data_IF_020650879299
#
_entry.id   IF_020650879299
#
_cell.length_a   1.000
_cell.length_b   1.000
_cell.length_c   1.000
_cell.angle_alpha   90.00
_cell.angle_beta   90.00
_cell.angle_gamma   90.00
#
_symmetry.space_group_name_H-M   'P 1'
#
loop_
_entity.id
_entity.type
_entity.pdbx_description
1 polymer ?
#
# COMPACT_ATOMS: atom_id res chain seq x y z
N UNK A 1 0.33 16.99 13.29
CA UNK A 1 -0.57 15.22 13.43
C UNK A 1 0.21 14.18 12.76
N UNK A 2 -0.03 12.99 13.22
CA UNK A 2 0.61 12.11 12.06
C UNK A 2 -0.56 10.84 12.46
N UNK A 3 -0.35 10.11 11.10
CA UNK A 3 -1.24 9.22 10.67
C UNK A 3 -0.07 7.96 10.00
N UNK A 4 -0.06 6.90 10.82
CA UNK A 4 0.68 5.63 10.68
C UNK A 4 -0.41 5.42 9.46
N UNK A 5 0.24 4.89 8.04
CA UNK A 5 0.22 4.22 7.21
C UNK A 5 0.36 2.68 6.18
N UNK A 6 -0.40 1.68 6.07
CA UNK A 6 0.60 0.76 5.10
C UNK A 6 -0.18 0.60 3.98
N UNK A 7 0.61 0.02 3.01
CA UNK A 7 -0.14 0.09 1.36
C UNK A 7 0.13 -1.47 0.83
N UNK A 8 -0.93 -2.29 0.68
CA UNK A 8 -0.12 -3.63 -0.09
C UNK A 8 -0.64 -3.33 -1.64
N UNK A 9 0.20 -4.09 -1.94
CA UNK A 9 0.56 -3.58 -4.02
C UNK A 9 -0.28 -4.68 -3.94
N UNK A 10 -1.29 -5.03 -4.76
CA UNK A 10 -1.74 -6.34 -5.75
C UNK A 10 -1.23 -6.59 -6.73
N UNK A 11 -0.96 -5.73 -7.55
CA UNK A 11 -0.93 -5.45 -9.29
C UNK A 11 0.26 -4.62 -9.33
N UNK A 12 0.72 -5.37 -10.92
CA UNK A 12 1.96 -4.37 -11.22
C UNK A 12 3.48 -5.15 -10.32
N UNK A 13 4.37 -4.18 -10.60
CA UNK A 13 6.06 -4.68 -10.76
C UNK A 13 6.11 -4.21 -9.13
N UNK A 14 5.72 -3.88 -8.37
CA UNK A 14 5.76 -4.03 -6.88
C UNK A 14 4.73 -4.86 -6.20
N UNK A 15 3.47 -5.69 -7.35
CA UNK A 15 2.83 -6.39 -6.52
C UNK A 15 3.68 -7.21 -5.33
N UNK A 16 3.13 -7.87 -4.07
CA UNK A 16 2.93 -8.10 -3.02
C UNK A 16 3.93 -7.04 -2.15
N UNK A 17 4.06 -6.59 -1.84
CA UNK A 17 4.64 -4.90 -1.78
C UNK A 17 3.86 -4.72 -0.50
N UNK A 18 4.45 -4.83 0.69
CA UNK A 18 3.54 -3.86 2.19
C UNK A 18 4.35 -3.31 2.87
N UNK A 19 4.47 -1.75 2.55
CA UNK A 19 4.99 -0.89 2.62
C UNK A 19 4.17 0.48 4.07
N UNK A 20 5.09 -0.12 4.67
CA UNK A 20 4.62 1.43 5.76
C UNK A 20 5.12 2.75 5.33
N UNK A 21 4.18 3.56 5.85
CA UNK A 21 4.53 5.57 5.66
C UNK A 21 3.48 6.19 6.53
N UNK A 22 4.41 7.02 6.94
CA UNK A 22 3.81 8.20 8.08
C UNK A 22 3.66 9.81 6.95
N UNK A 23 1.97 9.59 7.62
CA UNK A 23 1.37 10.81 6.56
C UNK A 23 1.58 11.93 7.80
N UNK A 24 2.78 12.91 7.54
CA UNK A 24 3.13 13.66 8.14
C UNK A 24 2.09 14.91 7.77
N UNK A 25 0.93 15.60 9.04
CA UNK A 25 -0.30 16.55 8.68
C UNK A 25 0.29 17.60 9.16
N UNK A 26 0.32 18.73 8.75
CA UNK A 26 0.71 20.29 8.82
C UNK A 26 -0.34 20.50 10.64
N UNK A 27 -0.04 21.69 11.25
CA UNK A 27 -0.46 21.81 12.06
C UNK A 27 -1.64 22.73 12.12
N UNK A 28 -1.45 23.33 11.14
CA UNK A 28 -2.52 24.75 10.80
C UNK A 28 -2.96 23.83 9.14
N UNK A 29 -3.26 22.83 9.64
CA UNK A 29 -4.50 21.60 8.52
C UNK A 29 -5.93 22.06 9.11
N UNK A 30 -6.63 22.50 7.80
CA UNK A 30 -6.48 21.98 6.57
C UNK A 30 -6.25 23.70 5.75
N UNK A 31 -5.51 24.70 6.19
CA UNK A 31 -5.23 25.94 5.59
C UNK A 31 -3.35 25.76 5.56
N UNK A 32 -2.51 24.74 5.96
CA UNK A 32 -1.28 24.80 5.37
C UNK A 32 -0.94 24.30 4.50
N UNK A 33 0.52 23.74 4.08
CA UNK A 33 1.15 22.73 2.99
C UNK A 33 0.06 21.64 2.89
N UNK A 34 0.61 21.51 1.69
CA UNK A 34 0.80 19.66 1.28
C UNK A 34 1.02 18.86 2.43
N UNK A 35 0.38 17.82 2.74
CA UNK A 35 0.97 17.01 3.84
C UNK A 35 2.31 16.44 3.23
N UNK A 36 3.07 15.86 3.85
CA UNK A 36 4.10 14.67 3.70
C UNK A 36 4.14 13.03 4.09
N UNK A 37 4.55 12.46 2.92
CA UNK A 37 4.51 11.03 3.13
C UNK A 37 5.78 10.62 3.02
N UNK A 38 6.11 9.38 4.10
CA UNK A 38 7.99 9.34 4.37
C UNK A 38 7.41 7.30 4.42
N UNK A 39 8.30 7.14 3.91
CA UNK A 39 8.28 5.19 3.76
C UNK A 39 9.68 5.30 4.81
N UNK A 40 9.15 4.37 5.37
CA UNK A 40 9.99 3.35 6.89
C UNK A 40 11.11 2.14 6.49
N UNK A 41 10.34 1.82 4.85
CA UNK A 41 11.22 0.58 4.05
C UNK A 41 11.78 1.34 3.19
N UNK A 42 12.96 1.35 2.90
CA UNK A 42 13.34 1.59 1.39
C UNK A 42 12.36 0.78 0.18
N UNK A 43 12.09 2.72 -0.70
CA UNK A 43 11.17 1.89 -1.97
C UNK A 43 12.01 2.38 -2.98
N UNK A 44 12.58 1.54 -3.82
CA UNK A 44 12.79 1.85 -5.18
C UNK A 44 11.36 2.46 -6.32
N UNK A 45 11.78 3.36 -6.61
CA UNK A 45 11.03 4.45 -6.91
C UNK A 45 11.19 5.81 -7.64
N UNK A 46 10.72 6.28 -8.73
CA UNK A 46 11.61 7.33 -9.39
C UNK A 46 10.72 9.01 -8.58
N UNK A 47 9.70 8.83 -7.97
CA UNK A 47 9.22 9.70 -7.39
C UNK A 47 9.30 9.28 -5.51
N UNK A 48 10.40 8.59 -5.48
CA UNK A 48 10.53 8.64 -3.85
C UNK A 48 12.04 8.52 -3.95
N UNK A 49 11.97 10.09 -2.46
CA UNK A 49 13.55 10.62 -2.44
C UNK A 49 14.47 9.11 -1.75
N UNK A 50 15.60 8.64 -2.41
CA UNK A 50 16.27 7.35 -2.42
C UNK A 50 16.78 7.70 -0.62
N UNK A 51 17.16 8.99 -0.06
CA UNK A 51 17.51 9.24 0.98
C UNK A 51 16.61 9.69 2.33
N UNK A 52 15.65 10.51 1.92
CA UNK A 52 14.52 10.56 2.74
C UNK A 52 13.63 9.48 2.71
N UNK A 53 13.34 8.92 1.66
CA UNK A 53 11.84 7.92 1.93
C UNK A 53 10.66 8.65 1.32
N UNK A 54 10.64 9.90 1.35
CA UNK A 54 9.68 11.01 1.12
C UNK A 54 9.37 10.69 -0.17
N UNK A 55 8.20 10.55 -0.22
CA UNK A 55 7.25 10.37 -1.89
C UNK A 55 6.76 11.83 -2.50
N UNK A 56 7.02 12.22 -3.72
CA UNK A 56 6.93 13.79 -4.05
C UNK A 56 5.25 13.41 -4.35
N UNK A 57 4.66 14.13 -3.27
CA UNK A 57 2.80 14.17 -3.36
C UNK A 57 2.37 15.22 -4.12
N UNK A 58 3.45 16.37 -3.95
CA UNK A 58 3.29 17.79 -3.98
C UNK A 58 2.83 18.18 -5.48
N UNK A 59 3.52 17.52 -6.43
CA UNK A 59 3.11 17.18 -7.95
C UNK A 59 1.73 17.03 -7.70
N UNK A 60 1.26 15.80 -7.06
CA UNK A 60 -0.42 15.77 -7.55
C UNK A 60 -1.56 16.63 -6.96
N UNK A 61 -0.93 18.02 -6.57
CA UNK A 61 -1.92 18.78 -5.80
C UNK A 61 -1.64 20.15 -6.41
N UNK A 62 -0.72 19.92 -7.72
CA UNK A 62 -0.33 21.16 -8.78
C UNK A 62 0.89 22.18 -7.32
N UNK A 63 1.30 21.48 -6.12
CA UNK A 63 2.52 22.07 -5.50
C UNK A 63 1.53 23.07 -4.61
N UNK A 64 0.40 22.48 -4.72
CA UNK A 64 -0.87 24.07 -3.56
C UNK A 64 -1.50 23.32 -3.02
N UNK A 65 -2.13 23.28 -1.69
CA UNK A 65 -2.84 22.45 -0.56
C UNK A 65 -4.13 23.60 -0.93
N UNK A 66 -5.50 23.05 -1.56
CA UNK A 66 -6.93 24.02 -1.75
C UNK A 66 -7.65 23.21 -0.49
N UNK A 67 -7.90 23.87 0.51
CA UNK A 67 -8.49 23.40 1.83
C UNK A 67 -10.35 23.20 1.34
N UNK A 68 -10.81 23.60 0.00
CA UNK A 68 -11.95 23.49 -0.12
C UNK A 68 -12.09 22.27 -1.03
N UNK A 69 -11.19 21.77 -1.73
CA UNK A 69 -10.74 20.74 -2.88
C UNK A 69 -10.12 19.46 -1.88
N UNK A 70 -8.93 19.81 -1.71
CA UNK A 70 -7.95 18.51 -1.36
C UNK A 70 -8.40 18.26 0.08
N UNK A 71 -8.37 16.51 0.30
CA UNK A 71 -8.71 15.94 1.38
C UNK A 71 -7.54 14.81 1.60
N UNK A 72 -7.46 14.60 3.21
CA UNK A 72 -6.82 13.62 3.19
C UNK A 72 -6.31 12.05 2.77
N UNK A 73 -7.63 11.76 1.65
CA UNK A 73 -7.77 10.35 2.18
C UNK A 73 -7.62 10.86 0.10
N UNK A 74 -7.09 12.02 -1.15
CA UNK A 74 -7.27 12.44 -2.03
C UNK A 74 -5.52 12.03 -2.04
N UNK A 75 -4.17 12.21 -0.74
CA UNK A 75 -3.23 11.65 -0.35
C UNK A 75 -3.03 10.41 -0.83
N UNK A 76 -3.97 9.91 0.54
CA UNK A 76 -3.46 8.14 0.16
C UNK A 76 -3.81 7.63 -1.29
N UNK A 77 -4.64 8.11 -1.72
CA UNK A 77 -5.38 8.00 -3.31
C UNK A 77 -4.29 8.52 -4.33
N UNK A 78 -3.46 9.17 -4.43
CA UNK A 78 -2.03 9.69 -4.70
C UNK A 78 -0.64 8.62 -4.25
N UNK A 79 -0.62 8.18 -3.06
CA UNK A 79 -0.07 7.06 -2.52
C UNK A 79 -0.16 6.05 -3.68
N UNK A 80 -1.39 5.31 -3.82
CA UNK A 80 -1.71 4.12 -4.55
C UNK A 80 -1.22 4.66 -5.61
N UNK A 81 -1.83 5.45 -6.40
CA UNK A 81 -1.76 5.90 -7.76
C UNK A 81 -0.48 5.92 -8.03
N UNK A 82 0.68 6.20 -7.41
CA UNK A 82 2.38 6.37 -7.70
C UNK A 82 2.55 4.68 -8.42
N UNK A 83 2.00 3.87 -7.50
CA UNK A 83 2.64 2.45 -7.92
C UNK A 83 1.87 2.11 -9.08
N UNK A 84 0.34 2.37 -9.37
CA UNK A 84 -0.06 1.50 -10.41
C UNK A 84 0.56 2.17 -12.03
N UNK A 85 0.87 4.16 -12.00
CA UNK A 85 1.23 4.53 -12.61
C UNK A 85 2.72 5.36 -12.75
N UNK A 86 3.89 4.69 -12.90
CA UNK A 86 5.14 5.22 -12.75
C UNK A 86 4.85 6.31 -13.45
N UNK A 87 5.84 7.79 -12.60
CA UNK A 87 5.97 9.24 -13.40
C UNK A 87 7.42 9.14 -13.32
N UNK A 88 8.05 9.30 -14.70
CA UNK A 88 9.73 9.49 -14.35
C UNK A 88 10.17 11.06 -14.77
N UNK A 89 9.13 11.88 -15.03
CA UNK A 89 9.35 13.34 -15.17
C UNK A 89 9.79 13.85 -14.03
N UNK A 90 10.70 14.79 -13.77
CA UNK A 90 11.29 15.54 -12.91
C UNK A 90 11.25 14.48 -11.36
N UNK A 91 12.14 13.50 -11.76
CA UNK A 91 12.34 12.71 -10.03
C UNK A 91 12.84 12.79 -9.43
N UNK A 92 12.53 12.10 -8.09
CA UNK A 92 13.63 12.43 -6.83
C UNK A 92 14.27 11.16 -6.60
N UNK A 93 14.41 10.63 -7.50
CA UNK A 93 15.49 9.42 -8.00
C UNK A 93 15.38 9.71 -9.08
N UNK A 94 16.82 9.76 -9.64
CA UNK A 94 17.11 10.12 -10.86
C UNK A 94 17.60 8.84 -11.72
N UNK A 95 17.96 7.63 -10.61
CA UNK A 95 18.36 6.24 -10.91
C UNK A 95 17.23 5.29 -11.34
N UNK A 96 16.21 5.05 -10.70
CA UNK A 96 14.95 4.72 -10.67
C UNK A 96 14.10 5.30 -11.90
N UNK A 97 14.46 6.25 -12.46
CA UNK A 97 13.69 7.05 -13.71
C UNK A 97 14.47 6.49 -14.85
N UNK A 98 15.71 6.40 -14.91
CA UNK A 98 16.92 6.44 -15.86
C UNK A 98 16.30 4.52 -16.00
N UNK A 99 16.51 3.70 -15.34
CA UNK A 99 16.81 2.47 -15.25
C UNK A 99 14.89 1.90 -15.48
N UNK A 100 14.13 2.70 -15.08
CA UNK A 100 12.52 2.62 -15.82
C UNK A 100 12.68 2.60 -17.44
N UNK A 101 13.13 3.68 -17.89
CA UNK A 101 13.31 4.15 -19.17
C UNK A 101 14.01 3.46 -20.06
N UNK A 102 15.27 3.07 -19.59
CA UNK A 102 16.55 2.56 -20.25
C UNK A 102 16.89 0.82 -19.87
N UNK A 103 16.09 0.59 -19.05
CA UNK A 103 16.82 -0.62 -18.29
C UNK A 103 15.21 -1.52 -17.32
N UNK A 104 14.49 -2.08 -18.03
CA UNK A 104 13.47 -2.40 -17.29
C UNK A 104 13.70 -3.75 -16.47
N UNK A 105 14.65 -4.50 -16.97
CA UNK A 105 15.18 -5.77 -16.20
C UNK A 105 15.71 -5.47 -15.04
N UNK A 106 16.72 -4.12 -14.79
CA UNK A 106 17.52 -4.07 -13.70
C UNK A 106 16.67 -3.50 -12.95
N UNK A 107 15.42 -2.41 -13.56
CA UNK A 107 14.42 -1.48 -12.70
C UNK A 107 13.49 -2.83 -12.17
N UNK A 108 13.39 -3.40 -12.18
CA UNK A 108 12.53 -4.94 -11.70
C UNK A 108 13.52 -5.65 -10.55
N UNK A 109 14.43 -5.83 -10.36
CA UNK A 109 15.35 -6.47 -9.67
C UNK A 109 16.00 -5.65 -8.70
N UNK A 110 15.56 -3.91 -8.61
CA UNK A 110 15.80 -3.43 -7.98
C UNK A 110 14.04 -3.23 -7.14
N UNK A 111 13.50 -2.80 -8.10
CA UNK A 111 12.23 -2.94 -7.38
C UNK A 111 11.39 -4.50 -6.03
N UNK A 112 12.10 -5.44 -7.25
CA UNK A 112 11.66 -6.57 -6.58
C UNK A 112 12.72 -6.74 -4.67
N UNK A 113 14.21 -6.40 -5.11
CA UNK A 113 14.80 -5.85 -3.78
C UNK A 113 13.93 -4.90 -2.45
N UNK A 114 13.20 -3.91 -2.64
CA UNK A 114 12.44 -3.44 -1.73
C UNK A 114 11.25 -4.12 -1.78
N UNK A 115 10.82 -4.84 -2.27
CA UNK A 115 9.51 -5.85 -2.32
C UNK A 115 9.69 -6.90 -0.63
N UNK A 116 10.77 -7.27 -1.53
CA UNK A 116 11.71 -8.30 -0.60
C UNK A 116 11.57 -7.87 0.77
N UNK A 117 12.15 -5.86 1.14
CA UNK A 117 12.57 -5.90 2.54
C UNK A 117 11.28 -5.50 3.06
N UNK A 118 10.40 -5.17 2.20
CA UNK A 118 8.93 -4.67 3.00
C UNK A 118 8.48 -5.72 3.40
N UNK A 119 8.56 -6.78 3.10
CA UNK A 119 8.05 -8.31 3.20
C UNK A 119 8.45 -9.12 4.81
N UNK A 120 10.05 -8.50 4.76
CA UNK A 120 10.75 -8.83 5.99
C UNK A 120 10.86 -8.29 6.93
N UNK A 121 10.99 -6.83 6.95
CA UNK A 121 10.50 -5.92 8.35
C UNK A 121 8.62 -6.06 8.82
N UNK A 122 8.29 -6.96 7.59
CA UNK A 122 6.79 -6.30 8.05
C UNK A 122 6.04 -6.74 9.60
N UNK A 123 6.76 -7.62 10.36
CA UNK A 123 6.71 -8.08 11.62
C UNK A 123 7.42 -7.33 12.24
N UNK A 124 8.67 -6.53 12.16
CA UNK A 124 9.28 -5.63 12.85
C UNK A 124 8.85 -4.56 13.18
N UNK A 125 8.95 -4.44 14.42
CA UNK A 125 8.06 -2.98 15.32
C UNK A 125 8.63 -2.04 14.33
N UNK A 126 7.23 -1.13 14.23
CA UNK A 126 8.07 0.36 13.78
C UNK A 126 8.62 1.02 14.57
N UNK A 127 9.50 2.21 14.24
CA UNK A 127 10.12 3.21 15.20
C UNK A 127 9.49 3.88 16.01
N UNK A 128 8.14 4.05 15.43
CA UNK A 128 7.03 4.98 15.94
C UNK A 128 6.72 3.79 17.42
N UNK A 129 6.17 2.50 17.21
CA UNK A 129 6.38 2.07 18.29
C UNK A 129 6.32 1.99 19.68
N UNK A 130 7.71 2.59 19.79
CA UNK A 130 8.33 2.93 21.30
C UNK A 130 7.81 4.43 21.55
N UNK A 131 7.16 4.95 20.63
CA UNK A 131 6.47 6.47 21.29
C UNK A 131 5.43 6.94 21.11
N UNK A 132 4.67 6.00 20.50
CA UNK A 132 3.51 6.42 19.85
C UNK A 132 2.50 4.72 19.79
N UNK A 133 1.60 4.56 20.98
CA UNK A 133 0.93 3.44 21.30
C UNK A 133 -0.27 3.22 19.88
N UNK A 134 -0.46 4.13 19.24
CA UNK A 134 -1.41 3.92 17.70
C UNK A 134 -0.28 3.73 16.90
N UNK A 135 0.80 3.21 16.65
CA UNK A 135 1.50 3.02 15.61
C UNK A 135 0.78 1.66 14.99
N UNK A 136 0.95 0.97 13.71
CA UNK A 136 0.46 0.17 13.06
C UNK A 136 1.69 -1.14 13.37
N UNK A 137 1.42 -1.94 14.21
CA UNK A 137 2.46 -3.18 14.31
C UNK A 137 1.73 -4.52 13.65
N UNK A 138 2.22 -5.51 13.48
CA UNK A 138 1.83 -6.78 12.69
C UNK A 138 1.98 -7.75 13.15
N UNK A 139 1.40 -8.63 13.70
CA UNK A 139 1.94 -9.44 14.21
C UNK A 139 1.97 -11.20 13.39
N UNK A 140 2.54 -12.43 13.39
CA UNK A 140 2.25 -13.31 12.80
C UNK A 140 0.71 -14.23 13.15
N UNK A 141 -0.02 -14.69 12.37
CA UNK A 141 -1.48 -14.97 12.20
C UNK A 141 -1.14 -16.45 13.50
N UNK A 142 -1.76 -16.57 14.58
CA UNK A 142 -1.75 -17.65 15.85
C UNK A 142 -3.10 -18.07 15.37
N UNK A 143 -3.38 -19.21 15.14
CA UNK A 143 -4.63 -20.00 14.89
C UNK A 143 -5.59 -19.77 16.05
N UNK A 144 -4.65 -20.05 17.60
CA UNK A 144 -5.63 -19.81 18.83
C UNK A 144 -6.62 -18.58 19.09
N UNK A 145 -5.93 -17.81 18.68
CA UNK A 145 -6.23 -16.39 18.59
C UNK A 145 -7.16 -15.79 17.37
N UNK A 146 -6.96 -16.05 16.74
CA UNK A 146 -7.56 -15.68 15.21
C UNK A 146 -8.40 -16.58 14.62
N UNK A 147 -8.50 -17.71 14.48
CA UNK A 147 -9.32 -18.97 14.06
C UNK A 147 -10.73 -18.61 14.01
N UNK A 148 -11.37 -18.39 15.72
CA UNK A 148 -12.57 -18.15 15.45
C UNK A 148 -13.17 -16.68 14.47
N UNK A 149 -12.57 -15.34 14.77
CA UNK A 149 -12.96 -14.39 14.16
C UNK A 149 -12.77 -14.62 12.66
N UNK A 150 -11.89 -15.38 11.95
CA UNK A 150 -11.24 -15.84 10.84
C UNK A 150 -12.56 -17.10 9.90
N UNK A 151 -13.24 -18.00 11.02
CA UNK A 151 -13.89 -18.44 10.52
C UNK A 151 -15.37 -17.81 10.61
N UNK A 152 -15.76 -16.74 11.41
CA UNK A 152 -17.07 -15.67 11.08
C UNK A 152 -16.32 -14.77 10.36
N UNK A 153 -15.80 -14.20 9.85
CA UNK A 153 -15.51 -13.73 8.15
C UNK A 153 -16.15 -14.40 7.15
N UNK A 154 -15.71 -16.03 7.19
CA UNK A 154 -16.27 -16.53 6.06
C UNK A 154 -17.38 -16.71 6.06
N UNK A 155 -18.22 -17.02 7.36
CA UNK A 155 -19.91 -16.95 7.20
C UNK A 155 -20.61 -16.06 6.92
N UNK A 156 -19.77 -15.06 7.16
CA UNK A 156 -20.91 -13.93 6.63
C UNK A 156 -20.89 -13.44 5.08
N UNK A 157 -19.67 -13.79 4.87
CA UNK A 157 -19.60 -13.72 3.08
C UNK A 157 -20.38 -14.89 2.35
N UNK A 158 -20.75 -15.67 2.79
CA UNK A 158 -21.90 -16.93 2.49
C UNK A 158 -23.53 -16.37 2.44
N UNK A 159 -23.70 -15.74 3.20
CA UNK A 159 -25.14 -15.24 3.49
C UNK A 159 -25.19 -13.95 2.92
N UNK A 160 -24.06 -13.20 2.71
CA UNK A 160 -24.62 -12.16 1.44
C UNK A 160 -24.06 -12.59 0.26
N UNK A 161 -24.08 -13.24 -0.43
CA UNK A 161 -23.84 -14.18 -1.51
C UNK A 161 -25.66 -14.89 -1.84
N UNK A 162 -26.35 -14.70 -0.86
CA UNK A 162 -27.32 -15.52 -1.13
C UNK A 162 -28.62 -14.32 -1.04
N UNK A 163 -28.47 -13.13 -0.55
CA UNK A 163 -29.30 -11.93 -0.51
C UNK A 163 -29.17 -11.19 -1.78
N UNK A 164 -28.16 -11.34 -2.55
CA UNK A 164 -28.49 -10.32 -4.21
C UNK A 164 -28.32 -11.30 -5.24
N UNK A 165 -29.98 -11.65 -5.51
CA UNK A 165 -30.15 -12.69 -6.91
C UNK A 165 -31.54 -11.70 -7.32
N UNK A 166 -30.84 -10.72 -7.82
CA UNK A 166 -31.95 -9.92 -8.96
C UNK A 166 -30.72 -9.14 -9.72
N UNK A 167 -30.12 -9.67 -11.06
CA UNK A 167 -29.41 -8.62 -11.73
C UNK A 167 -28.52 -9.11 -11.88
N UNK A 168 -27.42 -9.66 -12.66
CA UNK A 168 -26.53 -9.15 -13.56
C UNK A 168 -25.53 -11.02 -13.05
N UNK A 169 -24.99 -11.51 -14.05
CA UNK A 169 -24.08 -12.46 -13.90
C UNK A 169 -22.72 -11.57 -13.39
N UNK A 170 -22.58 -11.69 -11.86
CA UNK A 170 -20.74 -11.71 -11.56
C UNK A 170 -20.34 -13.49 -11.20
N UNK A 171 -20.01 -14.00 -12.09
CA UNK A 171 -19.24 -15.03 -12.18
C UNK A 171 -17.94 -14.44 -10.71
N UNK A 172 -17.69 -14.22 -9.82
CA UNK A 172 -16.94 -13.89 -8.56
C UNK A 172 -15.72 -15.32 -8.85
N UNK A 173 -14.69 -15.33 -9.57
CA UNK A 173 -13.99 -16.17 -8.78
C UNK A 173 -12.99 -16.05 -7.83
N UNK A 174 -13.81 -17.13 -7.19
CA UNK A 174 -13.15 -16.87 -5.33
C UNK A 174 -11.38 -17.45 -5.73
N UNK A 175 -9.98 -17.04 -6.07
CA UNK A 175 -8.77 -17.21 -6.09
C UNK A 175 -8.12 -18.05 -5.06
N UNK A 176 -8.72 -18.45 -3.85
CA UNK A 176 -8.43 -19.07 -3.04
C UNK A 176 -9.52 -20.23 -2.65
N UNK A 177 -9.29 -21.07 -2.12
CA UNK A 177 -10.16 -22.79 -1.84
C UNK A 177 -10.97 -22.60 -0.28
N UNK A 178 -12.22 -22.41 -0.25
CA UNK A 178 -12.64 -22.89 0.75
C UNK A 178 -11.69 -23.41 1.92
N UNK A 179 -11.44 -23.33 3.18
CA UNK A 179 -10.34 -24.03 4.07
C UNK A 179 -8.78 -23.34 3.60
N UNK A 180 -8.81 -22.89 2.45
CA UNK A 180 -7.19 -23.35 2.39
C UNK A 180 -6.54 -21.92 2.61
N UNK A 181 -5.28 -21.69 2.62
CA UNK A 181 -4.49 -20.16 2.83
C UNK A 181 -3.69 -20.06 1.23
N UNK A 182 -3.87 -21.01 0.39
CA UNK A 182 -3.48 -21.24 -0.95
C UNK A 182 -3.64 -20.54 -1.85
N UNK A 183 -3.46 -18.99 -2.54
CA UNK A 183 -3.46 -18.54 -3.24
C UNK A 183 -3.67 -19.19 -4.73
N UNK A 184 -4.07 -19.40 -6.25
CA UNK A 184 -4.40 -20.08 -7.43
C UNK A 184 -4.64 -21.54 -7.00
N UNK A 185 -5.43 -22.27 -6.03
CA UNK A 185 -5.91 -23.40 -6.30
C UNK A 185 -6.49 -23.22 -7.23
N UNK A 186 -6.63 -23.64 -8.42
CA UNK A 186 -7.32 -24.14 -9.23
C UNK A 186 -8.52 -25.75 -8.74
N UNK A 187 -9.78 -25.23 -9.43
CA UNK A 187 -11.02 -26.25 -8.79
C UNK A 187 -10.50 -27.48 -9.95
N UNK A 188 -10.22 -28.60 -9.69
CA UNK A 188 -10.24 -29.50 -10.44
C UNK A 188 -11.58 -29.80 -10.90
N UNK A 189 -12.24 -30.17 -12.43
CA UNK A 189 -13.05 -30.02 -12.93
C UNK A 189 -13.45 -31.56 -12.48
#
# INVERSE_FOLDING_TARGET
>A
MVWFGVIFIRQGIYQEGIFRFNLHIPENYPDGDVPTVVFETPVFHPLVSPDSQQLDIRRGFANKWRRNVNHLWHVLLYVRRCFYKIETSHPLNPEAAVLFDSDNEMFQVRVRSCVEESKRAMYEPPASAASDPHAIVFSPFQPAVHDTVLEELKKDRSESTSSLKEGGNCNGLSWVKPGTLQIFSQSAS
#
